data_IF_325130625866
#
_entry.id   IF_325130625866
#
_cell.length_a   1.000
_cell.length_b   1.000
_cell.length_c   1.000
_cell.angle_alpha   90.00
_cell.angle_beta   90.00
_cell.angle_gamma   90.00
#
_symmetry.space_group_name_H-M   'P 1'
#
loop_
_entity.id
_entity.type
_entity.pdbx_description
1 polymer ?
#
# COMPACT_ATOMS: atom_id res chain seq x y z
N UNK A 1 -3.49 -11.78 -8.49
CA UNK A 1 -5.18 -12.48 -8.62
C UNK A 1 -5.87 -12.45 -9.36
N UNK A 2 -6.29 -11.87 -10.84
CA UNK A 2 -6.35 -11.94 -12.17
C UNK A 2 -5.71 -12.95 -13.11
N UNK A 3 -4.41 -13.26 -12.76
CA UNK A 3 -3.87 -14.29 -13.27
C UNK A 3 -4.35 -15.73 -12.71
N UNK A 4 -4.36 -15.61 -11.61
CA UNK A 4 -4.78 -16.68 -10.96
C UNK A 4 -6.05 -17.38 -11.47
N UNK A 5 -6.89 -16.45 -11.06
CA UNK A 5 -8.22 -16.23 -11.52
C UNK A 5 -8.40 -17.45 -12.70
N UNK A 6 -7.73 -16.75 -13.85
CA UNK A 6 -7.54 -17.27 -15.20
C UNK A 6 -7.13 -18.44 -14.96
N UNK A 7 -5.72 -18.63 -14.99
CA UNK A 7 -4.88 -19.54 -14.94
C UNK A 7 -5.13 -21.05 -14.14
N UNK A 8 -5.36 -20.75 -13.07
CA UNK A 8 -5.26 -21.70 -11.69
C UNK A 8 -7.38 -22.24 -11.57
N UNK A 9 -7.55 -21.46 -11.62
CA UNK A 9 -9.48 -21.92 -11.73
C UNK A 9 -9.93 -21.58 -12.85
N UNK A 10 -9.52 -21.34 -13.76
CA UNK A 10 -9.97 -21.18 -15.06
C UNK A 10 -11.52 -20.09 -15.22
N UNK A 11 -11.51 -19.45 -14.13
CA UNK A 11 -12.22 -18.62 -14.77
C UNK A 11 -11.94 -17.88 -15.75
N UNK A 12 -13.44 -17.73 -16.83
CA UNK A 12 -13.71 -16.93 -18.05
C UNK A 12 -13.21 -15.45 -17.63
N UNK A 13 -12.24 -14.92 -18.48
CA UNK A 13 -12.20 -13.39 -18.38
C UNK A 13 -12.84 -12.97 -18.85
N UNK A 14 -14.04 -12.78 -19.81
CA UNK A 14 -15.36 -12.08 -19.76
C UNK A 14 -15.95 -11.78 -18.47
N UNK A 15 -16.03 -12.13 -17.59
CA UNK A 15 -16.92 -12.10 -15.72
C UNK A 15 -15.46 -11.59 -14.93
N UNK A 16 -14.61 -11.45 -15.26
CA UNK A 16 -13.59 -10.81 -14.86
C UNK A 16 -13.14 -8.95 -15.29
N UNK A 17 -13.58 -8.52 -13.59
CA UNK A 17 -12.64 -7.33 -14.23
C UNK A 17 -11.81 -6.46 -13.23
N UNK A 18 -10.82 -6.25 -13.50
CA UNK A 18 -9.41 -5.92 -12.17
C UNK A 18 -10.30 -4.33 -12.38
N UNK A 19 -10.20 -3.51 -11.13
CA UNK A 19 -10.77 -2.59 -10.39
C UNK A 19 -9.93 -1.92 -9.31
N UNK A 20 -8.41 -1.71 -9.51
CA UNK A 20 -7.76 -1.43 -8.47
C UNK A 20 -8.52 -0.05 -7.73
N UNK A 21 -7.68 0.87 -6.60
CA UNK A 21 -7.44 1.95 -6.17
C UNK A 21 -8.02 3.02 -7.41
N UNK A 22 -8.91 3.70 -6.97
CA UNK A 22 -9.10 5.49 -8.16
C UNK A 22 -8.42 6.14 -7.00
N UNK A 23 -7.31 6.99 -7.63
CA UNK A 23 -7.13 8.00 -7.25
C UNK A 23 -7.40 9.27 -8.17
N UNK A 24 -7.90 10.51 -7.16
CA UNK A 24 -8.44 11.51 -8.34
C UNK A 24 -7.27 12.44 -8.70
N UNK A 25 -6.58 12.45 -9.35
CA UNK A 25 -5.36 12.67 -9.63
C UNK A 25 -5.35 14.99 -9.90
N UNK A 26 -6.67 15.18 -10.02
CA UNK A 26 -6.71 16.58 -9.94
C UNK A 26 -7.21 17.25 -8.65
N UNK A 27 -7.13 16.09 -7.50
CA UNK A 27 -7.30 16.97 -6.23
C UNK A 27 -6.23 16.65 -5.53
N UNK A 28 -4.97 16.18 -5.85
CA UNK A 28 -3.43 15.95 -5.92
C UNK A 28 -3.19 17.33 -5.19
N UNK A 29 -2.40 17.33 -4.23
CA UNK A 29 -1.77 18.33 -3.36
C UNK A 29 -0.92 19.37 -4.35
N UNK A 30 -0.90 20.70 -4.81
CA UNK A 30 -0.19 20.99 -5.92
C UNK A 30 1.28 21.14 -5.53
N UNK A 31 1.39 21.33 -4.22
CA UNK A 31 2.27 21.16 -4.02
C UNK A 31 2.86 20.15 -2.25
N UNK A 32 3.96 19.69 -2.87
CA UNK A 32 4.31 18.75 -1.62
C UNK A 32 5.65 19.41 -1.25
N UNK A 33 5.94 19.09 0.61
CA UNK A 33 7.03 19.30 1.29
C UNK A 33 8.09 18.96 0.49
N UNK A 34 9.22 19.48 0.05
CA UNK A 34 10.62 19.60 -0.27
C UNK A 34 11.48 18.52 0.34
N UNK A 35 12.44 17.94 0.29
CA UNK A 35 13.31 17.32 0.53
C UNK A 35 13.79 17.55 1.44
N UNK A 36 14.21 18.86 2.05
CA UNK A 36 14.77 19.40 2.92
C UNK A 36 13.79 19.67 3.60
N UNK A 37 12.54 19.88 3.97
CA UNK A 37 11.36 19.96 4.85
C UNK A 37 11.03 19.01 5.27
N UNK A 38 11.31 18.16 4.77
CA UNK A 38 10.74 16.57 5.29
C UNK A 38 12.30 16.18 6.17
N UNK A 39 11.64 15.44 6.97
CA UNK A 39 12.45 15.03 7.92
C UNK A 39 12.05 13.70 8.64
N UNK A 40 12.74 12.65 9.22
CA UNK A 40 12.19 11.26 10.02
C UNK A 40 11.86 10.50 9.15
N UNK A 41 11.72 9.30 9.45
CA UNK A 41 11.25 7.96 9.32
C UNK A 41 9.80 8.00 9.95
N UNK A 42 8.99 7.39 9.17
CA UNK A 42 7.28 6.82 9.31
C UNK A 42 7.19 5.62 9.07
N UNK A 43 5.96 5.05 9.97
CA UNK A 43 5.10 3.88 8.91
C UNK A 43 3.92 4.49 10.37
N UNK A 44 2.83 3.70 9.23
CA UNK A 44 1.49 4.47 9.91
C UNK A 44 0.40 2.57 9.37
N UNK A 45 -0.28 2.81 10.77
CA UNK A 45 -1.18 1.60 10.37
C UNK A 45 -2.33 1.36 11.96
N UNK A 46 -3.62 0.65 11.58
CA UNK A 46 -4.13 0.27 12.67
C UNK A 46 -3.43 -0.99 13.54
N UNK A 47 -2.95 -1.06 14.55
CA UNK A 47 -2.12 -2.10 15.44
C UNK A 47 -3.14 -3.01 15.50
N UNK A 48 -4.11 -3.09 15.45
CA UNK A 48 -4.98 -4.87 15.83
C UNK A 48 -5.33 -5.38 14.84
N UNK A 49 -4.34 -4.74 13.41
CA UNK A 49 -4.23 -5.45 11.92
C UNK A 49 -3.18 -6.13 11.84
N UNK A 50 -2.90 -7.59 12.34
CA UNK A 50 -1.71 -8.55 12.38
C UNK A 50 -0.46 -7.89 11.66
N UNK A 51 -0.61 -8.00 10.32
CA UNK A 51 0.59 -7.22 9.04
C UNK A 51 1.04 -6.37 9.34
N UNK A 52 0.72 -4.94 10.74
CA UNK A 52 0.52 -3.65 10.77
C UNK A 52 1.66 -3.89 12.39
N UNK A 53 1.15 -4.78 13.42
CA UNK A 53 1.67 -4.92 14.13
C UNK A 53 2.99 -5.87 14.14
N UNK A 54 3.24 -6.86 13.25
CA UNK A 54 3.99 -7.52 12.87
C UNK A 54 4.97 -6.80 12.03
N UNK A 55 4.10 -5.84 11.49
CA UNK A 55 5.59 -5.14 10.72
C UNK A 55 6.31 -4.00 12.03
N UNK A 56 5.82 -3.06 12.90
CA UNK A 56 5.86 -2.84 13.82
C UNK A 56 7.52 -3.47 14.72
N UNK A 57 7.18 -4.72 14.78
CA UNK A 57 8.13 -5.98 15.33
C UNK A 57 9.32 -6.13 14.44
N UNK A 58 8.94 -5.68 13.20
CA UNK A 58 9.84 -6.24 12.41
C UNK A 58 10.86 -5.10 12.31
N UNK A 59 10.47 -3.69 12.48
CA UNK A 59 10.85 -2.19 12.61
C UNK A 59 11.80 -2.49 13.79
N UNK A 60 12.01 -2.94 14.95
CA UNK A 60 12.22 -3.28 16.11
C UNK A 60 13.89 -3.92 15.89
N UNK A 61 14.25 -4.68 14.84
CA UNK A 61 15.58 -5.12 14.44
C UNK A 61 15.82 -4.59 13.22
N UNK A 62 15.73 -4.04 12.30
CA UNK A 62 16.00 -3.02 11.07
C UNK A 62 15.78 -2.01 11.95
N UNK A 63 15.67 -1.03 12.70
CA UNK A 63 15.72 0.31 13.37
C UNK A 63 17.47 0.46 13.66
N UNK A 64 17.80 -0.44 14.49
CA UNK A 64 19.25 -0.30 15.12
C UNK A 64 20.40 -0.29 14.31
N UNK A 65 20.02 -0.62 12.74
CA UNK A 65 20.64 -0.85 11.67
C UNK A 65 20.66 0.00 10.97
N UNK A 66 19.97 1.15 11.12
CA UNK A 66 19.40 2.36 10.21
C UNK A 66 20.17 3.17 11.63
N UNK A 67 20.11 3.51 12.64
CA UNK A 67 20.02 4.17 13.74
C UNK A 67 21.35 4.36 13.67
N UNK A 68 22.41 3.15 13.44
CA UNK A 68 23.90 3.10 13.31
C UNK A 68 24.79 3.90 12.07
N UNK A 69 24.07 3.91 11.26
CA UNK A 69 23.97 4.88 9.97
C UNK A 69 24.24 6.39 10.27
N UNK A 70 23.21 6.61 11.00
CA UNK A 70 21.93 7.64 11.16
C UNK A 70 22.01 7.84 12.80
N UNK A 71 22.75 8.24 13.55
CA UNK A 71 22.41 8.38 14.81
C UNK A 71 21.49 9.50 15.96
N UNK A 72 21.29 10.47 14.64
CA UNK A 72 20.13 11.54 15.02
C UNK A 72 18.97 11.35 14.28
N UNK A 73 18.69 9.88 13.59
CA UNK A 73 17.73 10.03 12.58
C UNK A 73 16.13 9.39 13.84
N UNK A 74 14.83 9.66 13.65
CA UNK A 74 14.10 9.27 14.39
C UNK A 74 13.10 8.51 13.36
N UNK A 75 12.69 7.67 14.14
CA UNK A 75 11.27 6.57 13.48
C UNK A 75 9.88 7.19 13.90
N UNK A 76 9.08 7.61 13.08
CA UNK A 76 7.67 7.64 13.83
C UNK A 76 6.86 6.94 13.64
N UNK A 77 5.78 6.63 14.87
CA UNK A 77 5.14 4.89 13.97
C UNK A 77 3.83 5.83 14.94
N UNK A 78 2.81 5.91 13.72
CA UNK A 78 1.73 6.42 13.51
C UNK A 78 0.48 5.08 13.78
N UNK A 79 -0.59 5.25 14.38
CA UNK A 79 -1.85 4.11 14.31
C UNK A 79 -2.77 3.96 15.28
N UNK A 80 -3.82 3.93 14.90
CA UNK A 80 -5.25 3.55 15.47
C UNK A 80 -4.96 2.38 16.77
N UNK A 81 -5.48 2.52 17.79
CA UNK A 81 -5.66 1.53 18.92
C UNK A 81 -4.53 1.00 19.28
N UNK A 82 -3.31 1.47 19.92
CA UNK A 82 -2.31 1.15 20.06
C UNK A 82 -2.14 0.45 21.48
N UNK A 83 -1.83 -0.90 21.63
CA UNK A 83 -2.18 -1.66 22.53
C UNK A 83 -0.93 -1.45 23.81
N UNK A 84 -1.19 -1.29 25.51
CA UNK A 84 0.19 -0.89 26.03
C UNK A 84 1.48 -1.98 25.29
N UNK A 85 1.67 -2.81 24.94
CA UNK A 85 2.36 -3.63 24.38
C UNK A 85 3.15 -2.84 23.69
N UNK A 86 2.42 -1.96 22.63
CA UNK A 86 2.72 -1.10 21.47
C UNK A 86 3.44 0.11 22.25
N UNK A 87 2.83 0.53 22.98
CA UNK A 87 3.45 2.20 23.91
C UNK A 87 4.44 1.90 24.50
N UNK A 88 4.77 0.79 25.14
CA UNK A 88 5.90 0.22 26.10
C UNK A 88 6.94 0.20 24.96
N UNK A 89 7.20 0.29 23.84
CA UNK A 89 8.31 0.10 22.74
C UNK A 89 8.60 1.30 22.46
N UNK A 90 7.81 2.37 23.40
CA UNK A 90 8.69 3.86 22.48
C UNK A 90 9.80 4.31 23.56
N UNK A 91 10.84 4.42 22.79
CA UNK A 91 12.32 4.98 23.01
C UNK A 91 12.58 6.04 22.66
N UNK A 92 12.46 7.12 23.14
CA UNK A 92 13.21 8.36 22.49
C UNK A 92 14.65 8.25 22.46
N UNK A 93 15.33 7.89 23.49
CA UNK A 93 16.98 7.73 23.40
C UNK A 93 17.65 7.34 21.89
N UNK A 94 16.76 5.52 21.67
CA UNK A 94 16.73 5.10 20.38
C UNK A 94 16.33 5.89 19.10
N UNK A 95 15.33 6.92 19.34
CA UNK A 95 14.43 7.71 18.32
C UNK A 95 13.15 6.58 17.58
N UNK A 96 13.29 5.85 18.50
CA UNK A 96 12.06 4.94 17.77
C UNK A 96 10.44 5.16 18.86
N UNK A 97 9.72 6.18 18.23
CA UNK A 97 8.80 7.11 19.10
C UNK A 97 6.97 6.42 18.28
N UNK A 98 6.41 5.89 19.54
CA UNK A 98 4.96 4.91 19.18
C UNK A 98 4.30 6.98 19.75
N UNK A 99 4.04 7.56 18.38
CA UNK A 99 2.95 8.14 18.18
C UNK A 99 1.41 8.33 18.15
N UNK A 100 1.11 7.25 18.11
CA UNK A 100 -0.54 6.62 17.76
C UNK A 100 -1.07 7.46 17.20
N UNK A 101 -2.31 7.85 17.69
CA UNK A 101 -3.37 8.60 16.08
C UNK A 101 -2.67 9.49 15.75
N UNK A 102 -3.06 9.56 14.66
CA UNK A 102 -2.51 10.54 13.41
C UNK A 102 -3.96 11.43 13.36
N UNK A 103 -4.37 12.94 13.24
CA UNK A 103 -5.11 13.37 13.05
C UNK A 103 -5.34 13.91 11.49
N UNK A 104 -4.49 13.80 10.83
CA UNK A 104 -4.01 14.16 9.99
C UNK A 104 -2.63 12.85 9.15
N UNK A 105 -3.23 12.11 8.60
CA UNK A 105 -2.66 10.77 7.69
C UNK A 105 -1.11 11.87 6.70
N UNK A 106 -1.91 12.48 5.92
CA UNK A 106 -1.19 13.06 4.73
C UNK A 106 -0.41 14.49 5.06
N UNK A 107 -0.30 14.97 6.36
CA UNK A 107 0.08 15.80 6.69
C UNK A 107 1.46 14.99 7.44
N UNK A 108 1.12 14.16 8.24
CA UNK A 108 2.78 12.72 8.71
C UNK A 108 3.38 12.66 7.70
N UNK A 109 2.40 11.82 6.82
CA UNK A 109 3.48 11.20 5.48
C UNK A 109 4.35 12.48 5.07
N UNK A 110 3.32 13.34 4.12
CA UNK A 110 4.74 14.56 3.70
C UNK A 110 5.21 15.02 4.77
N UNK A 111 5.66 14.98 5.93
CA UNK A 111 6.25 15.72 7.00
C UNK A 111 7.79 14.26 7.22
N UNK A 112 7.62 13.08 6.77
CA UNK A 112 8.75 12.05 6.80
C UNK A 112 9.48 12.16 5.52
N UNK A 113 10.11 11.89 5.81
CA UNK A 113 11.17 11.87 4.59
C UNK A 113 11.08 10.17 3.93
N UNK A 114 11.20 9.41 4.97
CA UNK A 114 10.46 7.74 4.10
C UNK A 114 9.94 7.04 4.80
N UNK A 115 8.73 6.94 4.26
CA UNK A 115 7.90 5.71 4.86
C UNK A 115 8.23 4.22 4.83
N UNK A 116 8.72 3.63 6.10
CA UNK A 116 9.17 2.22 6.00
C UNK A 116 7.83 1.38 6.55
N UNK A 117 7.68 0.18 5.54
CA UNK A 117 6.68 -0.57 5.40
C UNK A 117 7.19 -2.08 5.36
N UNK A 118 7.92 -2.83 6.06
CA UNK A 118 8.62 -4.07 6.12
C UNK A 118 7.20 -5.11 6.69
N UNK A 119 6.81 -5.42 5.21
CA UNK A 119 5.50 -6.26 5.15
C UNK A 119 5.82 -7.31 5.52
N UNK A 120 5.92 -8.46 6.09
CA UNK A 120 6.00 -10.47 5.86
C UNK A 120 4.85 -11.02 5.35
N UNK A 121 3.85 -10.88 6.01
CA UNK A 121 2.60 -10.95 5.16
C UNK A 121 1.52 -9.94 5.10
N UNK A 122 0.29 -10.68 4.58
CA UNK A 122 -0.83 -9.77 4.16
C UNK A 122 -1.29 -9.52 2.59
N UNK A 123 -2.58 -9.60 2.29
CA UNK A 123 -3.42 -9.85 1.08
C UNK A 123 -3.59 -8.34 0.53
N UNK A 124 -3.88 -8.06 -0.62
CA UNK A 124 -4.32 -6.51 -1.32
C UNK A 124 -3.67 -5.71 -1.45
N UNK A 125 -4.05 -4.67 -1.65
CA UNK A 125 -3.58 -3.29 -2.14
C UNK A 125 -3.13 -2.50 -0.68
N UNK A 126 -1.65 -2.31 -0.36
CA UNK A 126 -1.71 -1.86 0.70
C UNK A 126 -2.24 -0.36 0.75
N UNK A 127 -2.73 0.61 0.64
CA UNK A 127 -3.21 2.24 1.54
C UNK A 127 -2.52 2.93 1.60
N UNK A 128 -1.50 2.62 3.06
CA UNK A 128 -0.45 3.33 3.06
C UNK A 128 -0.04 3.81 2.28
N UNK A 129 0.62 2.90 1.42
CA UNK A 129 1.49 2.85 0.22
C UNK A 129 1.06 3.82 -0.70
N UNK A 130 0.10 3.36 -1.37
CA UNK A 130 -0.72 3.83 -1.83
C UNK A 130 -0.14 5.76 -1.68
N UNK A 131 -1.09 6.12 -0.23
CA UNK A 131 -0.94 6.77 0.42
C UNK A 131 0.32 8.00 0.61
N UNK A 132 1.16 7.25 1.22
CA UNK A 132 2.41 7.83 0.23
C UNK A 132 3.09 8.11 -0.82
N UNK A 133 2.53 7.37 -1.92
CA UNK A 133 2.68 7.77 -3.43
C UNK A 133 1.92 9.16 -3.53
N UNK A 134 0.47 9.71 -3.18
CA UNK A 134 0.18 10.41 -3.22
C UNK A 134 0.43 11.81 -2.69
N UNK A 135 1.01 11.78 -1.30
CA UNK A 135 1.98 12.78 -0.60
C UNK A 135 3.11 12.60 -1.29
N UNK A 136 3.83 12.18 -2.45
CA UNK A 136 5.21 12.14 -2.60
C UNK A 136 6.26 11.96 -1.65
N UNK A 137 5.95 10.76 -1.08
CA UNK A 137 6.80 10.56 0.04
C UNK A 137 7.08 8.81 -0.44
N UNK A 138 8.73 8.60 -1.04
CA UNK A 138 9.42 7.24 -0.68
C UNK A 138 9.21 6.50 -0.08
N UNK A 139 9.19 5.15 -0.30
CA UNK A 139 8.73 3.90 0.82
C UNK A 139 10.17 2.79 0.36
N UNK A 140 10.08 2.35 1.57
CA UNK A 140 11.07 0.73 1.73
C UNK A 140 9.90 0.40 1.98
N UNK A 141 10.09 -1.08 0.90
CA UNK A 141 8.81 -2.24 1.43
C UNK A 141 9.60 -3.15 1.25
N UNK A 142 8.63 -4.69 1.01
CA UNK A 142 8.99 -5.83 0.79
C UNK A 142 8.22 -6.13 -0.39
N UNK A 143 8.50 -7.48 -0.88
CA UNK A 143 7.59 -8.01 -2.14
C UNK A 143 6.13 -8.27 -1.77
N UNK A 144 6.12 -8.60 -0.27
CA UNK A 144 4.43 -8.65 0.12
C UNK A 144 4.09 -7.65 0.01
N UNK A 145 4.64 -6.35 0.79
CA UNK A 145 4.20 -4.78 0.78
C UNK A 145 4.08 -4.40 -0.91
N UNK A 146 4.66 -5.04 -1.68
CA UNK A 146 4.31 -4.08 -3.19
C UNK A 146 3.70 -4.80 -4.01
N UNK A 147 3.09 -5.86 -3.72
CA UNK A 147 2.48 -7.41 -4.30
C UNK A 147 0.74 -6.51 -4.83
N UNK A 148 1.40 -6.91 -6.25
CA UNK A 148 -0.19 -5.92 -7.22
C UNK A 148 0.04 -4.60 -7.46
N UNK A 149 1.26 -3.82 -6.71
CA UNK A 149 1.09 -2.42 -6.83
C UNK A 149 1.68 -1.41 -7.95
N UNK A 150 2.65 -2.19 -8.44
CA UNK A 150 3.35 -1.45 -9.23
C UNK A 150 3.22 -1.99 -10.53
N UNK A 151 2.47 -2.86 -11.22
CA UNK A 151 3.12 -4.16 -12.21
C UNK A 151 4.94 -4.27 -12.65
N UNK A 152 5.11 -3.68 -13.67
CA UNK A 152 6.43 -3.57 -14.29
C UNK A 152 7.41 -2.42 -14.03
N UNK A 153 6.48 -1.20 -13.58
CA UNK A 153 7.22 -0.23 -13.47
C UNK A 153 8.12 -0.32 -11.97
N UNK A 154 9.07 1.24 -11.90
CA UNK A 154 9.81 0.88 -10.58
C UNK A 154 8.96 1.23 -9.71
N UNK A 155 9.36 1.05 -8.81
CA UNK A 155 8.89 0.88 -7.23
C UNK A 155 9.22 2.18 -6.48
N UNK A 156 8.17 3.54 -6.37
CA UNK A 156 8.84 4.73 -5.78
C UNK A 156 9.70 4.70 -4.34
N UNK A 157 10.83 4.01 -4.40
CA UNK A 157 11.02 3.78 -3.19
C UNK A 157 12.21 2.59 -3.89
N UNK A 158 12.23 1.91 -2.68
CA UNK A 158 13.17 0.42 -3.04
C UNK A 158 11.71 -1.15 -1.95
N UNK A 159 12.37 -2.23 -3.04
CA UNK A 159 11.63 -3.53 -2.06
C UNK A 159 12.82 -4.38 -2.33
N UNK A 160 12.72 -4.69 -0.48
CA UNK A 160 13.94 -5.22 -0.34
C UNK A 160 13.43 -6.41 0.35
N UNK A 161 14.25 -7.63 0.57
CA UNK A 161 14.35 -9.05 1.13
C UNK A 161 14.37 -9.09 2.81
N UNK A 162 15.50 -8.39 2.73
CA UNK A 162 15.96 -8.52 4.82
C UNK A 162 16.22 -7.47 5.22
N UNK A 163 16.34 -7.50 6.56
CA UNK A 163 16.61 -6.04 7.24
C UNK A 163 17.86 -5.48 6.87
N UNK A 164 18.93 -5.91 6.42
CA UNK A 164 20.23 -5.46 5.62
C UNK A 164 19.74 -4.52 4.81
N UNK A 165 19.27 -4.90 4.06
CA UNK A 165 18.80 -4.22 2.31
C UNK A 165 18.13 -3.56 2.55
N UNK A 166 17.36 -3.74 3.09
CA UNK A 166 16.08 -2.89 3.94
C UNK A 166 16.59 -1.55 4.17
N UNK A 167 17.55 -1.29 5.82
CA UNK A 167 18.00 -0.25 6.41
C UNK A 167 19.06 0.31 5.26
N UNK A 168 19.70 -0.33 4.75
CA UNK A 168 20.46 0.28 3.17
C UNK A 168 19.98 1.35 2.56
N UNK A 169 18.74 0.10 1.94
CA UNK A 169 17.56 1.05 1.10
C UNK A 169 17.29 2.40 1.59
N UNK A 170 16.92 2.47 3.30
CA UNK A 170 16.31 3.41 3.70
C UNK A 170 17.43 4.50 3.97
N UNK A 171 18.33 4.26 4.41
CA UNK A 171 19.29 5.23 4.60
C UNK A 171 19.93 6.11 3.49
N UNK A 172 20.11 4.71 2.44
CA UNK A 172 20.38 5.61 0.98
C UNK A 172 19.30 6.72 0.43
N UNK A 173 17.97 6.62 0.22
CA UNK A 173 16.73 7.48 -0.21
C UNK A 173 17.27 8.46 1.25
N UNK A 174 16.91 8.50 2.00
CA UNK A 174 16.91 9.41 3.25
C UNK A 174 17.93 10.01 3.26
N UNK A 175 19.13 9.94 2.23
CA UNK A 175 20.71 10.67 2.55
C UNK A 175 20.91 11.53 1.43
N UNK A 176 20.44 10.63 0.03
CA UNK A 176 20.23 10.83 -1.30
C UNK A 176 19.35 11.68 -2.15
N UNK A 177 19.81 13.06 -1.96
CA UNK A 177 18.03 13.47 -2.64
C UNK A 177 17.96 13.66 -4.02
N UNK A 178 19.03 12.88 -4.82
CA UNK A 178 18.60 12.40 -6.35
C UNK A 178 17.95 11.35 -6.71
N UNK A 179 17.75 10.30 -5.53
CA UNK A 179 17.14 8.70 -5.55
C UNK A 179 16.12 9.24 -4.67
N UNK A 180 15.56 9.91 -3.88
CA UNK A 180 14.46 10.94 -3.02
C UNK A 180 13.72 11.25 -4.20
N UNK A 181 13.92 12.23 -4.98
CA UNK A 181 13.74 12.82 -6.33
C UNK A 181 12.94 11.74 -7.46
N UNK A 182 14.30 10.86 -7.45
CA UNK A 182 13.74 9.60 -8.58
C UNK A 182 12.37 8.79 -8.02
N UNK A 183 12.71 8.57 -6.89
CA UNK A 183 11.54 8.03 -6.14
C UNK A 183 9.94 8.56 -6.24
N UNK A 184 10.24 9.81 -5.93
CA UNK A 184 8.63 10.61 -6.35
C UNK A 184 8.58 10.91 -7.47
N UNK A 185 9.41 10.63 -8.63
CA UNK A 185 8.46 10.52 -10.59
C UNK A 185 8.19 9.33 -10.09
N UNK A 186 8.97 7.99 -9.81
CA UNK A 186 8.32 6.84 -10.03
C UNK A 186 7.07 6.97 -9.44
N UNK A 187 6.99 7.16 -8.52
CA UNK A 187 5.38 7.33 -7.35
C UNK A 187 4.24 7.97 -8.37
N UNK A 188 4.24 9.01 -8.73
CA UNK A 188 3.64 9.70 -10.00
C UNK A 188 3.34 8.77 -11.38
N UNK A 189 4.61 8.22 -11.69
CA UNK A 189 4.57 7.88 -12.91
C UNK A 189 3.23 6.34 -12.53
N UNK A 190 3.47 5.73 -11.70
CA UNK A 190 2.58 5.00 -10.88
C UNK A 190 1.13 5.08 -10.64
N UNK A 191 0.71 6.48 -10.24
CA UNK A 191 -0.19 7.09 -9.61
C UNK A 191 -1.16 7.39 -11.35
N UNK A 192 -0.44 8.16 -12.16
CA UNK A 192 -1.13 8.06 -13.14
C UNK A 192 -1.91 6.63 -14.63
N UNK A 193 -0.43 5.98 -14.18
CA UNK A 193 -1.05 4.83 -15.01
C UNK A 193 -1.71 3.80 -15.08
N UNK A 194 -1.68 3.72 -13.44
CA UNK A 194 -2.50 2.60 -12.45
C UNK A 194 -3.48 2.93 -11.86
N UNK A 195 -3.53 4.04 -11.13
CA UNK A 195 -4.66 4.39 -10.38
C UNK A 195 -4.87 5.62 -10.46
N UNK A 196 -5.40 6.39 -11.98
CA UNK A 196 -6.08 7.65 -12.06
C UNK A 196 -7.52 7.23 -12.92
N UNK A 197 -8.30 7.74 -11.32
CA UNK A 197 -9.27 7.74 -11.36
C UNK A 197 -10.19 8.00 -13.05
N UNK A 198 -9.92 9.05 -13.48
CA UNK A 198 -10.71 9.47 -14.67
C UNK A 198 -10.82 8.14 -15.58
N UNK A 199 -9.47 7.83 -15.99
CA UNK A 199 -9.51 6.55 -16.61
C UNK A 199 -10.04 5.23 -16.51
N UNK A 200 -9.44 4.68 -14.80
CA UNK A 200 -10.41 3.86 -14.39
C UNK A 200 -11.86 3.67 -14.02
N UNK A 201 -12.86 5.20 -14.00
CA UNK A 201 -13.74 5.09 -14.18
C UNK A 201 -14.67 4.87 -15.36
N UNK A 202 -13.89 5.65 -16.76
CA UNK A 202 -13.93 5.37 -18.27
C UNK A 202 -14.28 4.45 -18.22
N UNK A 203 -13.35 2.93 -17.83
CA UNK A 203 -13.25 1.39 -18.48
C UNK A 203 -14.25 0.87 -17.54
N UNK A 204 -14.50 0.93 -16.15
CA UNK A 204 -15.42 0.52 -15.83
C UNK A 204 -16.78 0.39 -15.93
N UNK A 205 -17.09 2.08 -16.62
CA UNK A 205 -18.25 2.27 -17.12
C UNK A 205 -18.74 1.43 -18.58
N UNK A 206 -17.68 1.63 -19.26
CA UNK A 206 -17.66 0.64 -20.44
C UNK A 206 -18.17 -0.41 -20.08
N UNK A 207 -17.42 -1.52 -19.56
CA UNK A 207 -17.57 -3.02 -19.03
C UNK A 207 -18.93 -2.95 -18.58
N UNK A 208 -19.54 -2.00 -17.54
CA UNK A 208 -20.97 -2.37 -16.50
C UNK A 208 -22.23 -1.85 -18.33
N UNK A 209 -21.45 -0.89 -19.08
CA UNK A 209 -22.55 -0.88 -20.41
C UNK A 209 -22.70 -2.17 -21.23
N UNK A 210 -21.64 -2.45 -21.86
CA UNK A 210 -20.97 -3.82 -22.82
C UNK A 210 -22.36 -5.19 -22.22
N UNK A 211 -21.56 -5.38 -20.35
CA UNK A 211 -22.22 -6.56 -19.62
C UNK A 211 -23.79 -5.87 -19.69
N UNK A 212 -24.48 -5.36 -19.58
CA UNK A 212 -25.72 -4.72 -19.40
C UNK A 212 -26.25 -4.92 -20.52
N UNK A 213 -25.95 -4.52 -21.68
CA UNK A 213 -26.37 -4.87 -23.30
C UNK A 213 -26.64 -6.41 -23.77
N UNK A 214 -25.64 -7.43 -23.06
CA UNK A 214 -25.59 -8.23 -23.22
C UNK A 214 -25.80 -9.16 -22.10
N UNK A 215 -26.37 -8.76 -20.94
CA UNK A 215 -26.68 -9.27 -19.85
C UNK A 215 -27.08 -10.88 -19.43
N UNK A 216 -27.99 -11.69 -20.85
CA UNK A 216 -28.60 -12.88 -20.42
C UNK A 216 -27.58 -13.78 -20.95
N UNK A 217 -26.84 -13.58 -21.83
CA UNK A 217 -25.84 -14.01 -22.29
C UNK A 217 -24.17 -14.03 -21.92
N UNK A 218 -23.85 -13.13 -21.08
CA UNK A 218 -22.82 -12.57 -19.68
C UNK A 218 -23.53 -13.67 -18.42
N UNK A 219 -24.74 -13.62 -17.99
CA UNK A 219 -24.90 -14.57 -17.47
C UNK A 219 -24.72 -16.24 -17.68
N UNK A 220 -24.97 -16.58 -18.87
CA UNK A 220 -24.92 -18.09 -18.85
C UNK A 220 -23.54 -18.89 -18.66
N UNK A 221 -22.23 -17.38 -19.25
CA UNK A 221 -20.93 -17.92 -19.27
C UNK A 221 -20.69 -18.19 -17.37
N UNK A 222 -21.64 -17.44 -16.48
CA UNK A 222 -21.30 -17.58 -15.16
C UNK A 222 -21.70 -19.02 -14.59
N UNK A 223 -22.03 -20.09 -15.05
CA UNK A 223 -23.18 -21.20 -14.77
C UNK A 223 -22.85 -21.74 -13.65
N UNK A 224 -21.52 -21.76 -12.79
CA UNK A 224 -21.30 -21.96 -12.05
C UNK A 224 -21.49 -20.75 -10.63
N UNK A 225 -21.48 -19.92 -10.52
CA UNK A 225 -22.01 -18.82 -10.13
C UNK A 225 -23.87 -19.07 -9.78
N UNK A 226 -24.09 -19.17 -11.04
CA UNK A 226 -25.64 -18.85 -10.85
C UNK A 226 -26.68 -20.05 -10.29
N UNK A 227 -25.54 -21.14 -10.25
CA UNK A 227 -25.96 -22.87 -9.59
C UNK A 227 -25.62 -22.70 -8.33
N UNK A 228 -24.22 -21.77 -7.35
CA UNK A 228 -24.57 -21.57 -6.45
C UNK A 228 -25.17 -20.62 -5.42
N UNK A 229 -25.58 -19.65 -6.46
CA UNK A 229 -26.54 -18.49 -6.03
C UNK A 229 -28.04 -19.26 -5.66
N UNK A 230 -28.60 -20.58 -6.80
CA UNK A 230 -29.61 -20.96 -6.25
C UNK A 230 -29.81 -21.64 -5.67
N UNK A 231 -28.11 -22.91 -5.16
CA UNK A 231 -28.33 -23.47 -4.06
C UNK A 231 -28.69 -23.20 -2.79
N UNK A 232 -27.86 -21.43 -2.49
CA UNK A 232 -27.95 -21.59 -1.12
C UNK A 232 -29.38 -20.69 -0.83
N UNK A 233 -30.03 -20.11 -2.13
CA UNK A 233 -31.29 -19.65 -1.85
C UNK A 233 -33.03 -20.65 -0.84
N UNK A 234 -32.21 -22.26 -1.55
CA UNK A 234 -32.99 -23.31 -1.63
C UNK A 234 -32.99 -24.04 -0.04
N UNK A 235 -31.33 -24.32 0.20
CA UNK A 235 -30.94 -24.58 1.63
C UNK A 235 -31.93 -23.54 2.71
N UNK A 236 -31.89 -22.35 2.71
CA UNK A 236 -32.68 -21.43 3.57
C UNK A 236 -34.28 -21.53 3.67
N UNK A 237 -34.64 -21.86 2.55
CA UNK A 237 -36.28 -22.53 2.57
C UNK A 237 -36.92 -23.81 3.16
N UNK A 238 -36.03 -24.76 3.52
CA UNK A 238 -36.47 -25.72 4.36
C UNK A 238 -35.31 -26.15 5.50
N UNK A 239 -34.94 -25.17 6.52
CA UNK A 239 -34.86 -24.63 7.73
C UNK A 239 -35.50 -23.72 8.31
#
# INVERSE_FOLDING_TARGET
EMELLNEVFKVEPSVLHHLPFMVDLSALPEQTKSYEQRQHFMTIGNFRHAPNWDAVLYLQKIWPLIRKQLPQAELHIYGSYPPPKATALNNPKTGFLIKGWADDAYEVMQSARICLAPLRFGAGIKGKLLEAMIMQTPSVTTPIGSEGMHNHLPWPGAITQNAEEFANAAVSIYTNQAEFIAAQKAGNELLHTLYDKAQLNDNLIEKIQLVSQNLSAHRMKNFTGQMLKHHTMRSTKYM
#
